data_IF_587309863563
#
_entry.id   IF_587309863563
#
_cell.length_a   1.000
_cell.length_b   1.000
_cell.length_c   1.000
_cell.angle_alpha   90.00
_cell.angle_beta   90.00
_cell.angle_gamma   90.00
#
_symmetry.space_group_name_H-M   'P 1'
#
loop_
_entity.id
_entity.type
_entity.pdbx_description
1 polymer ?
#
# COMPACT_ATOMS: atom_id res chain seq x y z
N UNK A 1 -51.45 -7.81 -18.50
CA UNK A 1 -49.94 -7.61 -18.60
C UNK A 1 -49.30 -8.29 -17.03
N UNK A 2 -48.45 -9.33 -18.12
CA UNK A 2 -47.59 -10.13 -16.95
C UNK A 2 -46.54 -9.27 -16.10
N UNK A 3 -47.50 -9.25 -14.73
CA UNK A 3 -46.32 -8.64 -13.49
C UNK A 3 -44.85 -9.63 -13.85
N UNK A 4 -43.79 -9.20 -14.15
CA UNK A 4 -42.42 -10.03 -13.62
C UNK A 4 -42.29 -9.91 -12.89
N UNK A 5 -41.64 -10.88 -11.86
CA UNK A 5 -41.40 -11.08 -10.66
C UNK A 5 -40.00 -10.28 -10.15
N UNK A 6 -39.81 -9.23 -9.28
CA UNK A 6 -38.27 -9.08 -8.98
C UNK A 6 -37.48 -10.01 -8.60
N UNK A 7 -37.80 -10.86 -8.38
CA UNK A 7 -36.49 -11.88 -7.44
C UNK A 7 -36.21 -12.84 -8.74
N UNK A 8 -37.13 -13.01 -9.74
CA UNK A 8 -36.50 -13.68 -10.98
C UNK A 8 -35.46 -12.64 -11.90
N UNK A 9 -35.99 -11.24 -11.66
CA UNK A 9 -35.18 -10.44 -12.68
C UNK A 9 -33.31 -9.90 -11.71
N UNK A 10 -33.57 -10.32 -9.93
CA UNK A 10 -32.64 -10.05 -9.37
C UNK A 10 -31.69 -11.83 -9.77
N UNK A 11 -32.24 -12.81 -9.61
CA UNK A 11 -31.50 -14.04 -10.10
C UNK A 11 -31.19 -13.83 -11.57
N UNK A 12 -31.38 -13.22 -12.24
CA UNK A 12 -30.88 -13.46 -13.76
C UNK A 12 -30.06 -12.66 -13.95
N UNK A 13 -29.55 -11.56 -12.96
CA UNK A 13 -28.84 -10.07 -12.79
C UNK A 13 -27.53 -10.74 -12.02
N UNK A 14 -27.80 -11.30 -10.84
CA UNK A 14 -26.76 -11.95 -10.31
C UNK A 14 -26.21 -13.27 -11.03
N UNK A 15 -26.74 -14.02 -11.62
CA UNK A 15 -26.42 -14.73 -12.83
C UNK A 15 -25.79 -14.42 -14.07
N UNK A 16 -26.75 -13.11 -14.52
CA UNK A 16 -25.64 -12.31 -15.53
C UNK A 16 -23.93 -11.59 -15.00
N UNK A 17 -24.22 -11.62 -13.96
CA UNK A 17 -23.21 -10.79 -13.02
C UNK A 17 -21.67 -11.38 -12.88
N UNK A 18 -22.49 -13.02 -12.51
CA UNK A 18 -21.51 -14.42 -12.77
C UNK A 18 -21.12 -14.82 -14.35
N UNK A 19 -22.08 -14.81 -14.68
CA UNK A 19 -21.66 -15.31 -15.97
C UNK A 19 -20.15 -14.23 -16.91
N UNK A 20 -20.39 -12.83 -16.45
CA UNK A 20 -19.34 -11.81 -17.21
C UNK A 20 -18.17 -12.06 -16.28
N UNK A 21 -17.78 -12.53 -14.78
CA UNK A 21 -17.15 -12.29 -14.09
C UNK A 21 -15.64 -13.27 -14.70
N UNK A 22 -16.16 -14.60 -15.34
CA UNK A 22 -15.50 -15.80 -15.53
C UNK A 22 -15.03 -15.49 -17.05
N UNK A 23 -15.77 -14.76 -18.04
CA UNK A 23 -15.13 -14.01 -19.42
C UNK A 23 -13.41 -13.38 -18.91
N UNK A 24 -13.45 -12.87 -17.71
CA UNK A 24 -12.49 -12.34 -17.48
C UNK A 24 -11.20 -12.90 -17.22
N UNK A 25 -11.15 -14.06 -17.07
CA UNK A 25 -9.98 -14.55 -16.52
C UNK A 25 -9.60 -15.97 -17.47
N UNK A 26 -9.89 -16.41 -18.25
CA UNK A 26 -9.45 -17.11 -19.34
C UNK A 26 -8.52 -16.32 -19.96
N UNK A 27 -8.95 -15.18 -20.65
CA UNK A 27 -8.20 -14.55 -21.67
C UNK A 27 -7.01 -13.22 -20.89
N UNK A 28 -7.23 -13.57 -19.40
CA UNK A 28 -6.57 -12.16 -18.57
C UNK A 28 -4.83 -12.68 -18.79
N UNK A 29 -4.30 -14.23 -18.68
CA UNK A 29 -2.31 -14.26 -18.89
C UNK A 29 -2.19 -14.02 -20.13
N UNK A 30 -3.30 -14.34 -21.55
CA UNK A 30 -2.58 -14.12 -22.68
C UNK A 30 -3.28 -13.11 -23.72
N UNK A 31 -4.32 -12.28 -23.17
CA UNK A 31 -4.70 -10.41 -24.27
C UNK A 31 -4.56 -10.10 -23.48
N UNK A 32 -4.19 -9.98 -22.34
CA UNK A 32 -5.20 -8.05 -21.74
C UNK A 32 -3.73 -6.92 -22.05
N UNK A 33 -2.96 -7.14 -23.05
CA UNK A 33 -1.76 -6.76 -23.53
C UNK A 33 -2.43 -6.99 -25.51
N UNK A 34 -3.13 -7.74 -25.58
CA UNK A 34 -3.72 -7.76 -27.30
C UNK A 34 -4.67 -6.90 -27.13
N UNK A 35 -4.97 -6.42 -28.27
CA UNK A 35 -6.30 -5.52 -29.06
C UNK A 35 -7.50 -6.62 -28.85
N UNK A 36 -7.31 -7.66 -28.85
CA UNK A 36 -8.57 -8.77 -29.28
C UNK A 36 -9.94 -8.77 -27.56
N UNK A 37 -8.91 -8.34 -26.42
CA UNK A 37 -10.11 -8.45 -25.24
C UNK A 37 -10.74 -7.44 -25.19
N UNK A 38 -10.53 -5.97 -25.46
CA UNK A 38 -11.38 -4.51 -25.81
C UNK A 38 -12.27 -5.30 -26.99
N UNK A 39 -11.61 -5.31 -27.70
CA UNK A 39 -12.46 -5.62 -29.43
C UNK A 39 -14.04 -6.73 -29.00
N UNK A 40 -13.19 -7.86 -28.09
CA UNK A 40 -14.42 -8.79 -27.99
C UNK A 40 -15.56 -8.21 -26.72
N UNK A 41 -15.32 -7.06 -26.16
CA UNK A 41 -15.68 -6.46 -25.11
C UNK A 41 -16.65 -5.64 -25.89
N UNK A 42 -16.28 -4.73 -26.65
CA UNK A 42 -16.86 -3.85 -27.83
C UNK A 42 -17.98 -4.87 -28.50
N UNK A 43 -17.86 -5.89 -29.70
CA UNK A 43 -18.30 -7.09 -29.89
C UNK A 43 -19.56 -7.55 -28.99
N UNK A 44 -19.20 -7.27 -27.82
CA UNK A 44 -20.63 -7.66 -26.71
C UNK A 44 -21.55 -6.62 -26.31
N UNK A 45 -21.04 -5.40 -26.80
CA UNK A 45 -22.04 -4.31 -26.55
C UNK A 45 -21.68 -3.43 -25.70
N UNK A 46 -20.37 -3.83 -24.81
CA UNK A 46 -20.11 -2.60 -23.72
C UNK A 46 -19.26 -1.71 -24.91
N UNK A 47 -19.15 -0.24 -23.81
CA UNK A 47 -18.66 0.76 -23.95
C UNK A 47 -17.54 0.94 -23.18
N UNK A 48 -16.03 0.91 -23.27
CA UNK A 48 -15.08 1.81 -22.56
C UNK A 48 -14.32 2.76 -22.47
N UNK A 49 -13.84 2.82 -20.97
CA UNK A 49 -13.02 3.55 -20.74
C UNK A 49 -11.45 2.92 -20.09
N UNK A 50 -10.51 3.25 -21.16
CA UNK A 50 -9.23 2.74 -20.74
C UNK A 50 -8.47 3.97 -19.34
N UNK A 51 -8.43 4.05 -18.99
CA UNK A 51 -7.42 4.52 -17.92
C UNK A 51 -6.20 4.48 -18.18
N UNK A 52 -4.89 4.65 -18.16
CA UNK A 52 -3.59 5.22 -17.93
C UNK A 52 -2.91 5.90 -16.90
N UNK A 53 -1.85 5.67 -16.56
CA UNK A 53 -0.95 6.68 -15.75
C UNK A 53 0.85 6.23 -16.26
N UNK A 54 1.45 6.84 -15.14
CA UNK A 54 2.59 6.67 -15.65
C UNK A 54 3.11 5.36 -14.68
N UNK A 55 4.52 4.58 -15.49
CA UNK A 55 4.45 3.11 -15.02
C UNK A 55 5.64 3.52 -14.03
N UNK A 56 5.07 3.26 -12.76
CA UNK A 56 5.75 3.31 -11.48
C UNK A 56 6.95 2.69 -11.20
N UNK A 57 7.03 1.55 -11.86
CA UNK A 57 8.15 0.99 -12.11
C UNK A 57 9.89 1.86 -12.65
N UNK A 58 9.49 3.03 -13.58
CA UNK A 58 10.01 4.25 -14.11
C UNK A 58 10.19 5.39 -13.13
N UNK A 59 9.21 5.64 -12.20
CA UNK A 59 9.28 6.61 -11.48
C UNK A 59 10.39 7.37 -10.52
N UNK A 60 11.28 6.56 -10.49
CA UNK A 60 12.49 6.71 -10.20
C UNK A 60 13.97 7.56 -11.14
N UNK A 61 13.26 7.61 -12.47
CA UNK A 61 14.43 7.30 -13.55
C UNK A 61 13.87 9.00 -13.94
N UNK A 62 13.79 10.49 -13.26
CA UNK A 62 13.53 11.57 -13.46
C UNK A 62 14.03 12.34 -14.85
N UNK A 63 14.68 11.20 -16.19
CA UNK A 63 15.15 11.12 -17.26
C UNK A 63 14.12 10.29 -18.52
N UNK A 64 13.50 9.63 -18.44
CA UNK A 64 12.65 8.85 -19.11
C UNK A 64 11.06 9.41 -19.00
N UNK A 65 10.49 10.18 -20.02
CA UNK A 65 9.17 10.48 -19.97
C UNK A 65 8.55 9.17 -20.03
N UNK A 66 7.61 8.76 -19.29
CA UNK A 66 7.25 7.68 -18.26
C UNK A 66 6.42 7.20 -19.84
N UNK A 67 6.43 5.63 -20.19
CA UNK A 67 5.57 4.55 -20.52
C UNK A 67 3.97 4.83 -19.71
N UNK A 68 3.25 5.02 -20.59
CA UNK A 68 1.76 4.94 -19.66
C UNK A 68 1.35 3.78 -19.92
N UNK A 69 0.68 3.28 -18.68
CA UNK A 69 0.64 1.61 -18.80
C UNK A 69 -1.08 1.78 -17.79
N UNK A 70 -1.74 0.73 -18.31
CA UNK A 70 -3.22 1.36 -18.15
C UNK A 70 -3.36 0.28 -16.76
N UNK A 71 -4.15 1.55 -16.06
CA UNK A 71 -4.61 1.45 -14.68
C UNK A 71 -5.68 1.18 -13.83
N UNK A 72 -6.45 0.83 -15.33
CA UNK A 72 -8.00 0.51 -15.01
C UNK A 72 -8.82 0.37 -15.92
N UNK A 73 -9.45 -0.41 -16.46
CA UNK A 73 -10.45 -0.58 -17.43
C UNK A 73 -12.04 -0.07 -16.95
N UNK A 74 -12.62 0.51 -17.45
CA UNK A 74 -13.68 0.74 -16.95
C UNK A 74 -15.05 -0.16 -18.16
N UNK A 75 -15.74 -0.99 -18.02
CA UNK A 75 -16.61 -1.89 -18.82
C UNK A 75 -18.32 -1.01 -18.79
N UNK A 76 -19.15 -1.00 -19.33
CA UNK A 76 -20.45 -0.20 -19.06
C UNK A 76 -21.10 -0.99 -19.82
N UNK A 77 -22.52 -1.74 -19.18
CA UNK A 77 -23.62 -2.01 -19.83
C UNK A 77 -24.64 -2.17 -19.28
N UNK A 78 -25.88 -1.42 -20.28
CA UNK A 78 -27.17 -1.29 -19.61
C UNK A 78 -27.23 -1.05 -18.22
N UNK A 79 -26.47 -0.02 -17.94
CA UNK A 79 -26.28 1.40 -16.86
C UNK A 79 -25.42 0.69 -15.53
N UNK A 80 -24.57 -0.41 -16.11
CA UNK A 80 -24.16 -1.56 -15.09
C UNK A 80 -22.17 -1.02 -15.29
N UNK A 81 -21.47 -0.79 -14.69
CA UNK A 81 -20.26 -0.58 -14.74
C UNK A 81 -19.30 -1.66 -13.68
N UNK A 82 -18.26 -2.18 -14.50
CA UNK A 82 -17.45 -3.46 -14.20
C UNK A 82 -16.15 -2.43 -13.99
N UNK A 83 -15.55 -2.55 -12.96
CA UNK A 83 -14.44 -1.95 -12.86
C UNK A 83 -13.01 -3.64 -13.12
N UNK A 84 -11.96 -3.28 -13.88
CA UNK A 84 -11.06 -4.36 -13.79
C UNK A 84 -9.56 -3.09 -13.38
N UNK A 85 -9.49 -3.48 -12.36
CA UNK A 85 -8.26 -3.02 -11.60
C UNK A 85 -6.49 -3.49 -12.21
N UNK A 86 -5.35 -2.54 -12.44
CA UNK A 86 -4.60 -3.74 -12.63
C UNK A 86 -3.56 -3.35 -11.44
N UNK A 87 -3.04 -4.52 -11.41
CA UNK A 87 -1.99 -4.95 -9.93
C UNK A 87 -1.03 -5.20 -10.46
N UNK A 88 0.31 -4.63 -10.42
CA UNK A 88 1.60 -4.46 -10.92
C UNK A 88 2.69 -4.56 -9.93
N UNK A 89 3.84 -5.99 -10.04
CA UNK A 89 4.70 -6.00 -9.09
C UNK A 89 5.68 -4.80 -9.51
N UNK A 90 6.09 -4.42 -8.42
CA UNK A 90 7.46 -3.49 -8.22
C UNK A 90 8.24 -4.49 -7.50
N UNK A 91 9.38 -3.49 -7.05
CA UNK A 91 10.55 -3.98 -6.54
C UNK A 91 10.15 -4.16 -5.12
N UNK A 92 10.34 -5.11 -3.93
CA UNK A 92 9.89 -5.72 -3.09
C UNK A 92 9.06 -6.45 -2.48
N UNK A 93 8.59 -7.15 -3.67
CA UNK A 93 7.12 -8.49 -3.96
C UNK A 93 6.03 -7.69 -3.45
N UNK A 94 5.73 -6.55 -3.75
CA UNK A 94 4.30 -6.37 -3.34
C UNK A 94 3.38 -6.05 -4.42
N UNK A 95 1.99 -5.77 -4.99
CA UNK A 95 1.18 -5.60 -5.43
C UNK A 95 0.83 -4.47 -5.45
N UNK A 96 1.12 -3.49 -6.47
CA UNK A 96 0.60 -1.62 -6.87
C UNK A 96 -0.52 -1.95 -7.75
N UNK A 97 -1.19 -1.23 -7.68
CA UNK A 97 -2.17 -0.29 -8.29
C UNK A 97 -2.64 1.35 -8.15
N UNK A 98 -2.58 1.89 -9.31
CA UNK A 98 -2.21 3.43 -9.93
C UNK A 98 -4.47 3.75 -9.13
N UNK A 99 -3.59 5.56 -9.09
CA UNK A 99 -4.74 5.89 -8.80
C UNK A 99 -5.74 6.33 -9.89
N UNK A 100 -6.72 6.31 -10.24
CA UNK A 100 -7.84 7.24 -11.27
C UNK A 100 -7.70 8.38 -11.41
N UNK A 101 -7.29 9.03 -13.00
CA UNK A 101 -6.87 10.17 -13.08
C UNK A 101 -7.85 10.49 -14.78
N UNK A 102 -8.97 11.26 -14.20
CA UNK A 102 -9.71 11.16 -15.57
C UNK A 102 -9.31 12.97 -16.44
N UNK A 103 -8.93 12.05 -17.58
CA UNK A 103 -8.17 13.25 -18.56
C UNK A 103 -9.62 14.72 -18.67
N UNK A 104 -9.15 15.96 -18.77
CA UNK A 104 -9.76 17.20 -18.86
C UNK A 104 -11.20 17.36 -19.68
N UNK A 105 -11.53 15.95 -20.64
CA UNK A 105 -12.30 15.85 -21.73
C UNK A 105 -12.45 14.25 -21.25
N UNK A 106 -12.67 14.09 -20.13
CA UNK A 106 -13.10 12.63 -19.93
C UNK A 106 -14.37 12.40 -19.62
N UNK A 107 -15.20 11.92 -20.41
CA UNK A 107 -17.00 11.90 -19.90
C UNK A 107 -16.77 11.32 -18.18
N UNK A 108 -17.99 12.33 -17.96
CA UNK A 108 -17.76 12.35 -16.17
C UNK A 108 -19.09 11.34 -15.56
N UNK A 109 -19.55 11.35 -16.55
CA UNK A 109 -21.22 10.20 -16.56
C UNK A 109 -20.73 8.97 -17.18
N UNK A 110 -19.75 8.44 -17.51
CA UNK A 110 -19.29 7.11 -17.92
C UNK A 110 -19.46 6.28 -16.80
N UNK A 111 -19.32 6.34 -15.73
CA UNK A 111 -19.35 5.96 -14.43
C UNK A 111 -19.67 6.87 -12.96
N UNK A 112 -20.28 6.18 -12.08
CA UNK A 112 -20.15 6.61 -10.73
C UNK A 112 -18.80 6.88 -10.17
N UNK A 113 -17.64 7.51 -10.53
CA UNK A 113 -16.75 7.49 -10.32
C UNK A 113 -16.51 7.56 -8.41
N UNK A 114 -16.97 8.05 -8.29
CA UNK A 114 -17.13 8.44 -6.21
C UNK A 114 -17.64 7.32 -5.86
N UNK A 115 -18.23 6.57 -6.12
CA UNK A 115 -18.83 5.01 -5.75
C UNK A 115 -17.90 4.08 -5.64
N UNK A 116 -16.96 4.09 -6.70
CA UNK A 116 -15.97 3.27 -7.34
C UNK A 116 -14.75 3.15 -5.53
N UNK A 117 -15.37 1.50 -5.57
CA UNK A 117 -13.62 0.82 -4.12
C UNK A 117 -12.23 1.32 -4.64
N UNK A 118 -12.06 1.43 -6.23
CA UNK A 118 -10.77 1.89 -6.62
C UNK A 118 -10.38 2.94 -7.30
N UNK A 119 -9.53 3.47 -7.02
CA UNK A 119 -9.04 4.61 -8.08
C UNK A 119 -9.30 6.10 -7.28
N UNK A 120 -9.54 6.04 -6.03
CA UNK A 120 -9.10 7.29 -5.18
C UNK A 120 -7.86 7.68 -4.71
N UNK A 121 -7.17 6.72 -4.54
CA UNK A 121 -5.79 6.77 -4.49
C UNK A 121 -5.12 5.13 -5.06
N UNK A 122 -3.79 5.59 -5.09
CA UNK A 122 -2.68 4.10 -5.43
C UNK A 122 -2.73 3.51 -4.25
N UNK A 123 -2.93 2.02 -4.46
CA UNK A 123 -2.50 1.14 -3.39
C UNK A 123 -1.71 0.03 -3.53
N UNK A 124 -1.30 -0.58 -2.35
CA UNK A 124 -0.25 -1.62 -2.29
C UNK A 124 -0.92 -2.38 -1.57
N UNK A 125 -0.61 -3.65 -1.70
CA UNK A 125 -0.80 -5.56 -1.16
C UNK A 125 0.16 -5.99 -1.05
N UNK A 126 0.26 -6.77 0.37
CA UNK A 126 1.19 -7.82 -0.02
C UNK A 126 1.20 -8.85 -1.15
N UNK A 127 1.90 -9.62 -1.90
CA UNK A 127 1.75 -10.57 -2.70
C UNK A 127 0.73 -11.48 -2.03
N UNK A 128 -0.03 -12.24 -2.62
CA UNK A 128 -1.32 -12.90 -1.94
C UNK A 128 -1.25 -14.21 -2.66
N UNK A 129 -1.07 -15.41 -1.62
CA UNK A 129 -0.68 -16.82 -2.05
C UNK A 129 -2.39 -16.52 -2.79
N UNK A 130 -2.72 -17.05 -4.15
CA UNK A 130 -3.52 -17.13 -4.59
C UNK A 130 -4.09 -18.85 -4.63
N UNK A 131 -5.13 -19.31 -5.00
CA UNK A 131 -5.23 -20.84 -5.21
C UNK A 131 -6.38 -20.92 -6.53
N UNK A 132 -6.39 -21.72 -7.71
CA UNK A 132 -7.05 -22.07 -8.54
C UNK A 132 -8.29 -22.58 -8.07
N UNK A 133 -9.52 -21.62 -8.47
CA UNK A 133 -10.73 -22.14 -8.45
C UNK A 133 -11.91 -22.30 -9.55
N UNK A 134 -12.47 -23.10 -9.79
CA UNK A 134 -13.86 -22.53 -10.98
C UNK A 134 -14.71 -21.50 -10.57
N UNK A 135 -15.39 -20.88 -11.40
CA UNK A 135 -15.83 -19.75 -11.08
C UNK A 135 -16.56 -20.60 -12.45
N UNK A 136 -18.37 -21.09 -12.69
CA UNK A 136 -19.08 -21.37 -13.70
C UNK A 136 -18.32 -21.58 -14.73
N UNK A 137 -17.24 -22.46 -14.80
CA UNK A 137 -16.97 -23.15 -15.97
C UNK A 137 -15.58 -22.49 -16.21
N UNK A 138 -15.05 -22.00 -15.74
CA UNK A 138 -13.59 -20.80 -15.80
C UNK A 138 -12.92 -20.83 -14.77
N UNK A 139 -11.77 -21.16 -14.82
CA UNK A 139 -10.61 -21.45 -13.97
C UNK A 139 -9.83 -20.02 -13.62
N UNK A 140 -10.11 -19.49 -12.49
CA UNK A 140 -9.58 -18.14 -11.81
C UNK A 140 -8.91 -18.70 -10.89
N UNK A 141 -8.19 -17.33 -10.59
CA UNK A 141 -7.20 -17.17 -9.24
C UNK A 141 -7.57 -16.74 -8.37
N UNK A 142 -7.68 -16.69 -7.10
CA UNK A 142 -8.68 -15.80 -6.10
C UNK A 142 -7.80 -15.87 -4.91
N UNK A 143 -7.82 -15.08 -4.13
CA UNK A 143 -6.79 -14.97 -3.02
C UNK A 143 -6.96 -15.92 -1.98
N UNK A 144 -6.20 -16.74 -1.64
CA UNK A 144 -6.64 -17.72 -0.37
C UNK A 144 -7.24 -17.47 0.73
N UNK A 145 -7.20 -16.45 1.59
CA UNK A 145 -7.25 -15.41 2.11
C UNK A 145 -7.80 -14.00 1.77
N UNK A 146 -9.52 -14.42 1.16
CA UNK A 146 -10.54 -13.25 0.61
C UNK A 146 -10.27 -12.24 2.10
N UNK A 147 -10.89 -12.92 3.13
CA UNK A 147 -10.99 -11.67 4.01
C UNK A 147 -9.53 -10.74 4.48
N UNK A 148 -8.62 -11.36 4.58
CA UNK A 148 -7.28 -10.73 4.51
C UNK A 148 -7.08 -9.48 3.75
N UNK A 149 -7.31 -10.19 2.59
CA UNK A 149 -6.80 -9.34 1.05
C UNK A 149 -7.74 -8.04 1.23
N UNK A 150 -9.32 -8.07 1.82
CA UNK A 150 -10.48 -7.19 1.55
C UNK A 150 -10.14 -6.41 2.96
N UNK A 151 -9.46 -6.87 3.86
CA UNK A 151 -8.91 -5.79 5.07
C UNK A 151 -7.59 -5.31 4.46
N UNK A 152 -6.83 -5.81 4.04
CA UNK A 152 -5.71 -5.23 3.35
C UNK A 152 -6.33 -3.24 2.67
N UNK A 153 -7.48 -4.52 2.00
CA UNK A 153 -7.41 -2.89 0.92
C UNK A 153 -8.11 -1.70 0.87
N UNK A 154 -8.64 -1.61 2.78
CA UNK A 154 -8.60 -0.60 3.31
C UNK A 154 -7.75 0.64 3.84
N UNK A 155 -6.31 0.01 3.72
CA UNK A 155 -5.32 0.43 4.51
C UNK A 155 -4.45 0.34 3.66
N UNK A 156 -4.84 -0.30 2.22
CA UNK A 156 -3.39 -0.22 1.07
C UNK A 156 -3.00 1.20 0.39
N UNK A 157 -3.39 2.08 0.97
CA UNK A 157 -3.15 3.33 0.55
C UNK A 157 -1.64 3.93 0.35
N UNK A 158 -1.20 4.17 -0.79
CA UNK A 158 0.57 4.13 -1.06
C UNK A 158 0.47 5.38 -1.13
N UNK A 159 1.56 6.33 -0.40
CA UNK A 159 2.04 7.00 -0.36
C UNK A 159 3.49 7.24 -1.15
N UNK A 160 3.14 7.58 -2.35
CA UNK A 160 4.49 7.36 -3.40
C UNK A 160 5.57 8.60 -3.11
N UNK A 161 7.08 8.03 -2.79
CA UNK A 161 7.62 10.00 -2.98
C UNK A 161 7.54 10.45 -3.97
N UNK A 162 7.58 12.20 -3.43
CA UNK A 162 7.73 13.33 -4.40
C UNK A 162 8.97 13.18 -4.75
N UNK A 163 9.97 12.15 -5.51
CA UNK A 163 11.18 12.37 -6.41
C UNK A 163 11.28 13.51 -6.98
N UNK A 164 10.45 14.62 -7.87
CA UNK A 164 10.51 16.23 -8.01
C UNK A 164 11.45 16.66 -7.46
N UNK A 165 10.64 17.06 -5.82
CA UNK A 165 11.16 18.06 -4.88
C UNK A 165 12.03 17.34 -4.37
N UNK A 166 12.33 16.13 -4.22
CA UNK A 166 13.72 15.45 -3.77
C UNK A 166 14.63 15.85 -4.20
N UNK A 167 14.78 15.19 -5.87
CA UNK A 167 15.93 15.83 -6.67
C UNK A 167 15.93 17.49 -6.27
N UNK A 168 14.83 18.02 -6.16
CA UNK A 168 15.42 19.53 -6.13
C UNK A 168 16.30 19.95 -5.08
N UNK A 169 15.26 19.38 -3.93
CA UNK A 169 15.94 19.60 -2.62
C UNK A 169 17.42 18.83 -2.28
N UNK A 170 17.90 17.90 -3.05
CA UNK A 170 19.48 16.89 -3.08
C UNK A 170 20.04 18.30 -4.22
N UNK A 171 19.50 18.86 -4.91
CA UNK A 171 20.30 19.63 -5.94
C UNK A 171 21.15 20.74 -4.72
N UNK A 172 20.33 21.37 -3.85
CA UNK A 172 20.93 22.45 -2.72
C UNK A 172 21.73 21.64 -1.44
N UNK A 173 20.83 20.40 -1.24
CA UNK A 173 21.77 20.04 -0.12
C UNK A 173 22.46 18.40 -0.46
N UNK A 174 23.49 18.44 -1.04
CA UNK A 174 23.72 17.15 -1.69
C UNK A 174 24.20 16.01 -0.69
N UNK A 175 23.69 14.76 -1.09
CA UNK A 175 23.54 13.83 -0.21
C UNK A 175 25.13 13.07 -0.06
N UNK A 176 25.61 12.91 1.79
CA UNK A 176 26.39 12.68 1.97
C UNK A 176 26.82 11.29 0.98
N UNK A 177 27.94 10.86 0.41
CA UNK A 177 28.00 9.56 -0.33
C UNK A 177 29.60 8.80 0.70
N UNK A 178 29.55 9.67 1.40
CA UNK A 178 31.02 8.59 2.62
C UNK A 178 30.59 7.25 2.86
N UNK A 179 31.81 6.63 2.75
CA UNK A 179 31.50 5.03 2.87
C UNK A 179 30.70 5.07 4.11
N UNK A 180 30.72 6.06 5.49
CA UNK A 180 29.89 5.61 6.60
C UNK A 180 28.47 5.94 6.26
N UNK A 181 27.73 7.24 5.36
CA UNK A 181 26.74 7.20 5.45
C UNK A 181 25.90 5.96 4.42
N UNK A 182 26.51 5.44 3.43
CA UNK A 182 26.05 4.81 2.55
C UNK A 182 26.16 3.10 3.31
N UNK A 183 26.99 3.00 4.30
CA UNK A 183 26.60 1.93 5.29
C UNK A 183 26.09 1.70 6.51
N UNK A 184 25.18 3.37 7.23
CA UNK A 184 24.31 3.66 7.66
C UNK A 184 23.07 3.07 7.01
N UNK A 185 22.85 3.74 6.08
CA UNK A 185 21.13 3.83 5.17
C UNK A 185 21.43 2.51 5.06
N UNK A 186 22.10 1.19 4.15
CA UNK A 186 21.94 0.09 4.33
C UNK A 186 21.68 -0.84 5.74
N UNK A 187 22.10 -0.47 6.54
CA UNK A 187 21.69 -0.99 7.97
C UNK A 187 20.64 -0.89 8.51
N UNK A 188 20.49 0.74 8.26
CA UNK A 188 19.08 1.25 8.59
C UNK A 188 17.81 1.07 7.51
N UNK A 189 18.29 0.43 6.86
CA UNK A 189 16.85 -0.32 5.58
C UNK A 189 17.12 -1.53 5.87
N UNK A 190 17.84 -2.14 5.93
CA UNK A 190 18.18 -3.71 7.11
C UNK A 190 17.18 -3.72 8.34
N UNK A 191 17.25 -3.11 8.77
CA UNK A 191 16.66 -2.80 10.16
C UNK A 191 15.30 -2.35 9.91
N UNK A 192 15.11 -1.53 9.51
CA UNK A 192 13.36 -1.28 8.92
C UNK A 192 12.74 -2.06 8.52
N UNK A 193 13.45 -3.05 7.61
CA UNK A 193 12.96 -4.45 6.99
C UNK A 193 12.66 -5.55 8.19
N UNK A 194 13.53 -5.41 9.04
CA UNK A 194 13.25 -6.62 10.05
C UNK A 194 12.29 -6.03 11.01
N UNK A 195 12.05 -4.91 11.47
CA UNK A 195 10.75 -4.23 11.85
C UNK A 195 9.67 -4.40 11.36
N UNK A 196 9.23 -4.16 10.02
CA UNK A 196 8.28 -4.29 9.48
C UNK A 196 7.63 -5.89 9.57
N UNK A 197 8.94 -6.72 9.15
CA UNK A 197 8.15 -8.62 9.03
C UNK A 197 8.22 -8.44 11.06
N UNK A 198 9.07 -7.92 11.55
CA UNK A 198 8.55 -8.63 13.43
C UNK A 198 7.30 -8.02 13.68
N UNK A 199 6.44 -6.82 13.53
CA UNK A 199 5.45 -6.07 13.61
C UNK A 199 3.90 -7.08 13.06
N UNK A 200 4.42 -7.00 11.45
CA UNK A 200 3.71 -7.78 10.69
C UNK A 200 3.29 -9.38 10.98
N UNK A 201 4.21 -10.03 12.02
CA UNK A 201 4.07 -11.52 12.67
C UNK A 201 3.06 -11.02 13.90
N UNK A 202 3.18 -10.08 13.97
CA UNK A 202 1.88 -9.45 15.15
C UNK A 202 1.03 -8.67 15.23
N UNK A 203 1.09 -8.79 13.90
CA UNK A 203 -0.64 -7.96 13.17
C UNK A 203 -0.70 -6.30 14.26
N UNK A 204 0.66 -5.76 14.21
CA UNK A 204 0.80 -4.55 14.62
C UNK A 204 0.81 -3.55 13.69
N UNK A 205 0.13 -2.84 13.13
CA UNK A 205 0.21 -1.15 12.15
C UNK A 205 1.34 -0.38 13.00
N UNK A 206 1.97 -0.20 12.04
CA UNK A 206 2.94 0.77 12.00
C UNK A 206 3.30 1.71 11.60
N UNK A 207 4.41 3.13 11.65
CA UNK A 207 4.39 4.37 10.31
C UNK A 207 5.62 4.21 10.88
N UNK A 208 6.58 5.31 9.94
CA UNK A 208 7.69 6.21 10.23
C UNK A 208 7.64 7.12 10.67
N UNK A 209 8.41 7.60 11.96
CA UNK A 209 8.39 8.26 12.46
C UNK A 209 9.24 9.47 12.56
N UNK A 210 9.30 10.73 12.89
CA UNK A 210 10.13 11.68 13.63
C UNK A 210 11.56 11.92 12.32
N UNK A 211 12.87 11.69 12.48
CA UNK A 211 13.57 11.36 11.51
C UNK A 211 13.88 10.89 9.97
N UNK A 212 12.99 9.65 10.48
CA UNK A 212 12.97 7.85 9.43
C UNK A 212 12.05 9.07 8.70
N UNK A 213 10.53 9.36 9.04
CA UNK A 213 9.67 9.43 8.51
C UNK A 213 9.80 11.00 7.41
N UNK A 214 10.50 11.96 7.77
CA UNK A 214 11.59 13.27 7.22
C UNK A 214 12.10 12.72 5.89
N UNK A 215 13.09 11.88 6.24
CA UNK A 215 13.69 11.25 5.38
C UNK A 215 12.79 10.90 4.24
N UNK A 216 12.12 10.03 4.45
CA UNK A 216 11.03 10.20 2.94
C UNK A 216 10.22 10.80 2.50
N UNK A 217 9.66 11.58 3.19
CA UNK A 217 9.04 12.73 2.77
C UNK A 217 10.11 13.97 2.09
N UNK A 218 11.34 14.20 2.45
CA UNK A 218 11.79 14.86 1.82
C UNK A 218 13.04 14.76 0.49
N UNK A 219 13.75 13.60 1.28
CA UNK A 219 14.64 13.53 0.06
C UNK A 219 14.49 11.40 -0.73
N UNK A 220 13.13 11.16 -0.23
CA UNK A 220 13.03 9.70 -0.94
C UNK A 220 14.27 8.60 0.06
N UNK A 221 14.43 9.17 1.37
CA UNK A 221 15.68 8.02 1.79
C UNK A 221 16.17 8.20 3.03
N UNK A 222 16.89 8.07 3.55
CA UNK A 222 16.99 7.87 4.94
C UNK A 222 18.20 9.06 4.88
N UNK A 223 18.05 9.77 6.33
CA UNK A 223 18.97 10.82 6.79
C UNK A 223 20.34 10.06 7.09
N UNK A 224 21.47 10.53 6.59
CA UNK A 224 22.54 9.75 6.97
C UNK A 224 22.85 10.19 8.31
N UNK A 225 22.63 11.25 8.82
CA UNK A 225 23.39 11.78 10.06
C UNK A 225 22.41 11.57 11.12
N UNK A 226 21.25 10.79 10.77
CA UNK A 226 20.02 10.82 11.89
C UNK A 226 20.83 9.28 13.20
N UNK A 227 21.33 8.66 12.86
CA UNK A 227 22.06 7.56 13.62
C UNK A 227 20.88 6.29 14.27
N UNK A 228 19.65 6.90 14.09
CA UNK A 228 18.77 5.67 14.05
C UNK A 228 17.53 5.47 13.66
N UNK A 229 16.82 5.01 13.35
CA UNK A 229 15.56 4.25 12.64
C UNK A 229 14.72 4.50 13.78
N UNK A 230 13.05 5.35 13.49
CA UNK A 230 12.42 5.72 14.55
C UNK A 230 10.83 5.18 13.65
N UNK A 231 9.98 4.72 14.54
CA UNK A 231 8.75 4.40 14.05
C UNK A 231 7.54 4.46 15.15
N UNK A 232 6.43 4.85 14.90
CA UNK A 232 5.32 4.70 15.34
C UNK A 232 4.44 4.02 15.76
N UNK A 233 3.53 3.73 16.73
CA UNK A 233 2.69 2.90 17.02
C UNK A 233 1.56 2.87 17.74
N UNK A 234 0.25 3.08 17.36
CA UNK A 234 -0.69 3.23 18.77
C UNK A 234 -0.51 2.11 19.88
N UNK A 235 -0.73 3.13 21.05
CA UNK A 235 -0.69 2.30 22.43
C UNK A 235 -1.50 1.35 22.52
N UNK A 236 -2.83 1.54 21.44
CA UNK A 236 -4.07 0.27 21.81
C UNK A 236 -3.44 -1.13 20.93
N UNK A 237 -2.76 -0.95 19.64
CA UNK A 237 -1.57 -2.14 18.98
C UNK A 237 -0.62 -2.52 19.87
N UNK A 238 -0.49 -2.02 21.17
CA UNK A 238 0.80 -2.64 22.07
C UNK A 238 0.32 -3.86 22.32
N UNK A 239 1.38 -5.04 21.96
CA UNK A 239 1.11 -6.64 22.91
C UNK A 239 2.52 -6.95 23.87
N UNK A 240 2.19 -7.79 24.70
CA UNK A 240 3.15 -7.53 25.83
C UNK A 240 4.36 -8.60 24.72
N UNK A 241 4.23 -9.59 24.07
CA UNK A 241 5.12 -10.08 23.76
C UNK A 241 5.91 -9.06 22.50
N UNK A 242 6.04 -8.22 22.15
CA UNK A 242 6.55 -7.71 21.34
C UNK A 242 7.94 -8.00 21.74
N UNK A 243 8.69 -7.26 22.52
CA UNK A 243 9.81 -7.52 23.38
C UNK A 243 10.69 -8.55 22.72
N UNK A 244 10.10 -9.74 22.61
CA UNK A 244 10.15 -11.42 22.59
C UNK A 244 10.22 -11.40 21.15
N UNK A 245 9.05 -11.18 20.49
CA UNK A 245 9.36 -11.02 18.98
C UNK A 245 10.80 -10.42 18.46
N UNK A 246 10.69 -9.21 18.46
CA UNK A 246 12.17 -8.28 18.18
C UNK A 246 13.49 -9.56 18.89
N UNK A 247 13.75 -9.31 20.00
CA UNK A 247 14.38 -10.40 20.31
C UNK A 247 14.76 -11.97 19.41
N UNK A 248 13.75 -12.77 19.21
CA UNK A 248 13.61 -13.50 18.07
C UNK A 248 13.93 -13.41 16.82
N UNK A 249 14.02 -11.74 16.18
CA UNK A 249 13.89 -11.65 15.13
C UNK A 249 15.70 -10.88 15.01
N UNK A 250 15.98 -11.11 15.96
CA UNK A 250 17.71 -10.59 15.77
C UNK A 250 18.12 -9.44 16.70
N UNK A 251 17.26 -8.66 17.07
CA UNK A 251 17.41 -7.49 17.96
C UNK A 251 17.39 -7.57 19.54
N UNK A 252 18.47 -6.68 20.07
CA UNK A 252 18.67 -6.45 21.43
C UNK A 252 17.70 -5.78 21.77
N UNK A 253 16.95 -5.57 22.94
CA UNK A 253 15.99 -4.45 23.72
C UNK A 253 17.52 -3.83 24.91
N UNK A 254 18.03 -2.37 24.03
CA UNK A 254 18.92 -1.23 24.44
C UNK A 254 17.74 -0.54 25.12
N UNK A 255 16.95 -0.05 25.40
CA UNK A 255 16.54 1.26 26.36
C UNK A 255 14.80 0.69 26.25
N UNK A 256 14.36 0.74 27.83
CA UNK A 256 12.53 1.00 28.05
C UNK A 256 12.31 2.29 28.47
N UNK A 257 11.62 2.74 27.81
CA UNK A 257 11.39 4.24 29.14
C UNK A 257 9.66 4.39 29.04
N UNK A 258 9.03 5.58 30.22
CA UNK A 258 8.17 5.22 30.28
C UNK A 258 7.17 3.75 30.47
N UNK A 259 5.72 4.21 30.76
CA UNK A 259 5.08 3.09 31.02
C UNK A 259 3.55 2.85 29.86
N UNK A 260 2.73 1.54 29.72
CA UNK A 260 1.89 1.30 28.72
C UNK A 260 1.10 2.79 28.94
N UNK A 261 0.62 3.65 30.22
CA UNK A 261 -0.42 4.07 30.52
C UNK A 261 0.36 5.58 30.26
N UNK A 262 1.20 6.15 30.00
CA UNK A 262 1.71 7.54 29.43
C UNK A 262 2.68 7.48 28.61
N UNK A 263 3.90 6.73 28.70
CA UNK A 263 5.20 7.49 27.78
C UNK A 263 6.20 5.95 27.03
N UNK A 264 5.46 4.99 27.03
CA UNK A 264 6.22 4.04 26.56
C UNK A 264 7.21 4.56 25.52
N UNK A 265 8.88 3.46 25.38
CA UNK A 265 9.30 3.82 24.35
C UNK A 265 10.45 2.88 24.54
N UNK A 266 10.03 1.73 23.08
CA UNK A 266 10.84 0.94 23.37
C UNK A 266 12.27 0.88 22.05
N UNK A 267 13.48 0.96 22.88
CA UNK A 267 14.64 1.23 22.20
C UNK A 267 15.21 -0.20 21.79
N UNK A 268 15.76 -0.64 20.54
CA UNK A 268 16.01 -1.96 20.11
C UNK A 268 17.38 -1.55 19.15
N UNK A 269 18.60 -2.69 19.24
CA UNK A 269 19.73 -2.16 18.59
C UNK A 269 20.12 -3.40 18.02
N UNK A 270 20.71 -3.47 16.73
CA UNK A 270 21.24 -4.17 15.55
C UNK A 270 22.41 -4.15 14.79
N UNK A 271 23.33 -4.60 14.31
CA UNK A 271 24.79 -4.13 14.21
C UNK A 271 25.09 -2.43 13.89
N UNK A 272 25.07 -1.60 15.29
CA UNK A 272 25.40 -0.59 16.02
C UNK A 272 24.26 0.22 15.48
N UNK A 273 23.03 0.20 15.31
CA UNK A 273 22.05 0.93 14.25
C UNK A 273 20.63 0.86 15.51
N UNK A 274 20.24 1.57 16.33
CA UNK A 274 19.26 1.71 16.84
C UNK A 274 17.91 1.72 16.32
N UNK A 275 17.04 0.99 16.78
CA UNK A 275 15.71 1.20 16.11
C UNK A 275 14.85 1.46 17.70
N UNK A 276 14.24 3.15 17.32
CA UNK A 276 13.25 3.31 18.49
C UNK A 276 11.87 3.63 18.19
N UNK A 277 11.36 2.95 18.77
CA UNK A 277 9.35 2.40 18.35
C UNK A 277 8.77 3.62 19.51
N UNK A 278 8.16 4.32 19.20
CA UNK A 278 7.22 5.50 19.90
C UNK A 278 6.05 5.12 19.88
N UNK A 279 5.20 5.15 21.34
CA UNK A 279 4.18 4.65 21.27
C UNK A 279 3.49 6.34 21.67
N UNK A 280 2.30 5.83 20.65
CA UNK A 280 1.18 7.43 20.23
C UNK A 280 -0.11 6.96 21.27
N UNK A 281 -0.74 8.08 21.59
CA UNK A 281 -2.29 7.76 22.85
C UNK A 281 -3.30 8.80 21.92
N UNK A 282 -4.35 8.31 21.85
CA UNK A 282 -5.08 9.24 21.60
C UNK A 282 -6.00 10.09 22.87
N UNK A 283 -6.25 11.06 22.25
CA UNK A 283 -6.97 12.19 23.63
C UNK A 283 -7.94 12.81 22.80
N UNK A 284 -9.13 12.16 22.55
CA UNK A 284 -10.08 12.95 22.14
C UNK A 284 -9.69 12.74 20.40
N UNK A 285 -9.57 14.37 19.97
CA UNK A 285 -8.84 14.67 19.05
C UNK A 285 -7.10 14.71 18.59
N UNK A 286 -6.88 14.73 19.88
CA UNK A 286 -5.47 15.04 19.74
C UNK A 286 -4.66 13.19 20.04
N UNK A 287 -3.90 13.45 18.44
CA UNK A 287 -2.72 12.56 19.19
C UNK A 287 -1.11 12.81 19.57
N UNK A 288 -0.74 12.06 20.53
CA UNK A 288 0.66 12.76 21.14
C UNK A 288 1.65 10.95 21.73
N UNK A 289 2.52 12.00 21.85
CA UNK A 289 3.46 10.69 22.11
C UNK A 289 4.23 11.05 23.99
N UNK A 290 4.40 10.47 24.54
CA UNK A 290 5.34 10.75 25.40
C UNK A 290 6.60 10.73 25.74
N UNK A 291 7.48 11.72 26.18
CA UNK A 291 8.52 11.91 25.85
C UNK A 291 9.79 11.56 27.70
N UNK A 292 10.41 10.71 27.77
CA UNK A 292 11.33 10.50 29.06
C UNK A 292 12.51 10.53 28.77
N UNK A 293 12.89 11.64 30.04
CA UNK A 293 14.54 12.30 30.15
C UNK A 293 15.08 11.13 30.52
N UNK A 294 15.82 10.41 29.80
CA UNK A 294 16.73 9.27 29.98
C UNK A 294 17.35 9.17 31.50
N UNK A 295 18.22 10.21 31.81
CA UNK A 295 19.22 10.72 33.01
C UNK A 295 17.99 10.36 34.81
N UNK A 296 17.12 11.42 34.23
CA UNK A 296 16.47 11.88 35.63
C UNK A 296 15.11 11.00 35.57
N UNK A 297 14.64 10.32 34.49
CA UNK A 297 13.22 9.68 34.35
C UNK A 297 12.02 10.47 34.27
N UNK A 298 12.20 11.87 34.17
CA UNK A 298 11.23 12.69 34.13
C UNK A 298 10.42 12.56 32.70
N UNK A 299 8.86 12.78 32.85
CA UNK A 299 8.14 12.74 31.83
C UNK A 299 7.72 13.79 31.24
N UNK A 300 7.23 13.76 29.89
CA UNK A 300 6.93 15.01 29.06
C UNK A 300 6.00 14.58 28.38
N UNK A 301 4.60 15.03 28.03
CA UNK A 301 3.36 15.19 27.17
C UNK A 301 3.30 16.38 26.21
#
# INVERSE_FOLDING_TARGET
>A
MPRVNRTIVLSLLVISSSVFLLFQLYYYRKYVGKPGFLLAAEQKGFELLQLRGEDPRLASLDTLSGEEIPLHFLLRLNGHVIQVVFLYERSGNYLWHGALRLRAHADRSFAPFKMLDYGRHAGVYDRPQLVLTVLDGLDVQVPHNISRFLSEQRHARFLECRYRDAHNFLQLFPDDSSAAAVDFRRKAKSLLHVAARTLALLDIPFWLSSGTCLGWFRQCGIISYSRDVDVGIFIRDFRWDIVAAFRNAGLSLKHKFGKVEDSLELSFVSDDVKLDIFFFYEDGDIVWNGGTQAKSGKKFK
#
